data_IF_801932235115
#
_entry.id   IF_801932235115
#
_cell.length_a   1.000
_cell.length_b   1.000
_cell.length_c   1.000
_cell.angle_alpha   90.00
_cell.angle_beta   90.00
_cell.angle_gamma   90.00
#
_symmetry.space_group_name_H-M   'P 1'
#
loop_
_entity.id
_entity.type
_entity.pdbx_description
1 polymer ?
#
# COMPACT_ATOMS: atom_id res chain seq x y z
N UNK A 1 -2.21 -32.63 12.30
CA UNK A 1 -2.44 -32.56 10.78
C UNK A 1 -0.53 -32.14 10.63
N UNK A 2 -0.22 -33.02 9.65
CA UNK A 2 0.68 -32.84 8.74
C UNK A 2 0.78 -31.38 8.01
N UNK A 3 1.42 -30.44 8.09
CA UNK A 3 1.57 -29.14 7.78
C UNK A 3 1.98 -29.75 6.02
N UNK A 4 1.47 -29.35 4.54
CA UNK A 4 1.78 -29.22 3.75
C UNK A 4 3.19 -28.71 3.39
N UNK A 5 3.82 -29.87 3.06
CA UNK A 5 5.35 -29.25 2.71
C UNK A 5 5.74 -27.96 1.58
N UNK A 6 4.14 -27.33 0.62
CA UNK A 6 4.31 -26.21 -0.17
C UNK A 6 3.01 -25.61 0.12
N UNK A 7 2.25 -24.87 -0.03
CA UNK A 7 1.21 -23.66 0.53
C UNK A 7 1.30 -22.51 -0.71
N UNK A 8 0.69 -22.35 -1.32
CA UNK A 8 -0.38 -21.12 -1.77
C UNK A 8 0.30 -19.82 -1.23
N UNK A 9 0.35 -19.24 -1.25
CA UNK A 9 1.21 -17.68 -1.13
C UNK A 9 1.07 -16.37 -1.49
N UNK A 10 0.61 -15.34 -1.23
CA UNK A 10 1.45 -14.15 -1.90
C UNK A 10 1.49 -13.39 -1.21
N UNK A 11 2.08 -12.19 -1.60
CA UNK A 11 3.52 -11.17 -1.27
C UNK A 11 1.93 -10.29 -0.40
N UNK A 12 1.09 -9.90 -1.21
CA UNK A 12 -0.13 -8.52 -0.39
C UNK A 12 -0.93 -8.19 -1.27
N UNK A 13 -0.32 -7.23 -2.66
CA UNK A 13 -0.58 -6.62 -3.44
C UNK A 13 -1.69 -7.68 -4.35
N UNK A 14 -3.41 -7.21 -4.57
CA UNK A 14 -3.96 -7.75 -5.73
C UNK A 14 -4.08 -6.82 -6.65
N UNK A 15 -4.74 -6.84 -7.71
CA UNK A 15 -5.35 -6.28 -8.72
C UNK A 15 -6.83 -5.83 -8.29
N UNK A 16 -6.71 -4.35 -8.28
CA UNK A 16 -8.11 -3.79 -7.56
C UNK A 16 -9.01 -3.63 -8.80
N UNK A 17 -10.57 -3.74 -8.39
CA UNK A 17 -11.38 -3.78 -9.09
C UNK A 17 -11.25 -2.47 -9.92
N UNK A 18 -12.24 -2.64 -11.15
CA UNK A 18 -12.15 -0.99 -11.75
C UNK A 18 -13.66 -0.45 -11.43
N UNK A 19 -14.23 -0.87 -10.45
CA UNK A 19 -15.00 0.20 -9.71
C UNK A 19 -14.57 0.73 -8.65
N UNK A 20 -13.05 0.13 -8.20
CA UNK A 20 -12.56 1.07 -7.70
C UNK A 20 -11.68 2.07 -7.95
N UNK A 21 -10.90 1.10 -9.17
CA UNK A 21 -10.39 2.41 -10.19
C UNK A 21 -10.87 3.89 -10.52
N UNK A 22 -12.12 3.65 -10.70
CA UNK A 22 -13.14 4.40 -11.06
C UNK A 22 -13.48 5.56 -10.12
N UNK A 23 -13.36 5.21 -8.69
CA UNK A 23 -13.80 5.87 -7.78
C UNK A 23 -12.38 6.56 -7.16
N UNK A 24 -11.31 6.18 -7.02
CA UNK A 24 -9.98 6.78 -7.33
C UNK A 24 -10.05 7.45 -8.32
N UNK A 25 -10.32 7.87 -9.36
CA UNK A 25 -10.54 8.41 -10.31
C UNK A 25 -11.39 10.04 -10.01
N UNK A 26 -12.49 9.51 -9.59
CA UNK A 26 -13.45 10.40 -9.27
C UNK A 26 -12.94 11.22 -8.58
N UNK A 27 -12.40 10.79 -7.23
CA UNK A 27 -12.04 11.77 -5.85
C UNK A 27 -11.15 12.18 -6.80
N UNK A 28 -9.78 11.99 -7.65
CA UNK A 28 -8.75 12.92 -7.95
C UNK A 28 -9.29 14.14 -8.55
N UNK A 29 -10.82 13.75 -9.29
CA UNK A 29 -11.52 14.84 -9.60
C UNK A 29 -11.99 16.01 -8.68
N UNK A 30 -12.11 15.43 -7.50
CA UNK A 30 -12.71 16.38 -6.55
C UNK A 30 -14.37 16.14 -6.60
N UNK A 31 -14.65 15.23 -7.13
CA UNK A 31 -16.36 14.85 -7.76
C UNK A 31 -17.10 13.82 -6.47
N UNK A 32 -16.29 13.45 -5.80
CA UNK A 32 -16.24 12.56 -4.24
C UNK A 32 -15.78 12.78 -2.95
N UNK A 33 -15.92 12.84 -2.28
CA UNK A 33 -15.29 12.70 -0.72
C UNK A 33 -14.64 11.97 -0.49
N UNK A 34 -13.49 12.28 0.64
CA UNK A 34 -12.27 10.77 0.51
C UNK A 34 -13.42 10.08 1.72
N UNK A 35 -14.41 10.59 2.25
CA UNK A 35 -15.44 9.54 3.15
C UNK A 35 -16.35 8.28 2.09
N UNK A 36 -16.12 8.88 1.48
CA UNK A 36 -17.23 7.66 0.02
C UNK A 36 -16.06 6.96 -0.54
N UNK A 37 -14.80 7.55 -1.05
CA UNK A 37 -13.55 6.56 -1.25
C UNK A 37 -13.32 5.86 -0.65
N UNK A 38 -13.11 5.81 1.02
CA UNK A 38 -12.52 5.52 2.30
C UNK A 38 -14.00 3.97 2.43
N UNK A 39 -15.08 4.30 2.23
CA UNK A 39 -15.91 3.42 2.23
C UNK A 39 -15.95 2.30 0.82
N UNK A 40 -16.14 2.63 -0.49
CA UNK A 40 -16.13 1.83 -1.60
C UNK A 40 -14.51 1.25 -1.00
N UNK A 41 -13.43 1.53 -0.82
CA UNK A 41 -12.51 1.00 -0.89
C UNK A 41 -12.69 -0.26 0.36
N UNK A 42 -12.86 -0.04 1.66
CA UNK A 42 -13.09 -0.96 2.71
C UNK A 42 -14.10 -1.99 2.02
N UNK A 43 -15.08 -1.88 1.28
CA UNK A 43 -16.21 -2.74 0.49
C UNK A 43 -15.19 -3.72 0.12
N UNK A 44 -14.63 -3.24 -1.17
CA UNK A 44 -13.75 -3.55 -2.29
C UNK A 44 -12.27 -4.70 -1.30
N UNK A 45 -11.65 -4.08 0.17
CA UNK A 45 -11.41 -5.10 0.69
C UNK A 45 -11.64 -6.03 1.27
N UNK A 46 -13.06 -5.86 1.36
CA UNK A 46 -13.88 -7.10 2.21
C UNK A 46 -14.17 -8.30 1.16
N UNK A 47 -14.36 -7.79 -0.38
CA UNK A 47 -15.01 -8.38 -1.17
C UNK A 47 -13.45 -9.33 -1.68
N UNK A 48 -12.13 -8.75 -1.62
CA UNK A 48 -10.75 -9.27 -1.59
C UNK A 48 -10.42 -10.88 -0.41
N UNK A 49 -11.17 -9.84 0.41
CA UNK A 49 -10.78 -11.18 1.47
C UNK A 49 -11.57 -12.15 2.04
N UNK A 50 -13.24 -11.98 1.26
CA UNK A 50 -13.49 -13.67 0.95
C UNK A 50 -13.11 -14.12 -0.09
N UNK A 51 -12.49 -13.38 -0.62
CA UNK A 51 -11.93 -14.61 -2.03
C UNK A 51 -11.02 -15.07 -2.09
N UNK A 52 -10.34 -14.60 -0.95
CA UNK A 52 -8.96 -15.30 -0.81
C UNK A 52 -9.41 -16.15 0.40
N UNK A 53 -10.46 -16.06 1.28
CA UNK A 53 -10.83 -17.11 2.09
C UNK A 53 -11.43 -18.41 1.06
N UNK A 54 -12.32 -17.97 0.25
CA UNK A 54 -12.92 -19.03 -0.50
C UNK A 54 -12.28 -19.50 -1.02
N UNK A 55 -10.87 -19.30 -1.83
CA UNK A 55 -10.02 -19.97 -2.87
C UNK A 55 -8.93 -21.11 -1.67
N UNK A 56 -9.25 -21.02 -0.37
CA UNK A 56 -8.59 -21.47 1.05
C UNK A 56 -7.48 -20.97 1.64
N UNK A 57 -6.86 -19.68 1.22
CA UNK A 57 -5.69 -19.05 1.78
C UNK A 57 -5.78 -19.12 3.09
N UNK A 58 -5.05 -19.82 3.99
CA UNK A 58 -4.73 -19.00 5.29
C UNK A 58 -4.45 -18.00 5.92
N UNK A 59 -3.88 -17.53 5.10
CA UNK A 59 -3.17 -15.87 5.34
C UNK A 59 -3.79 -15.08 3.96
N UNK A 60 -4.25 -13.88 4.80
CA UNK A 60 -4.90 -13.21 3.76
C UNK A 60 -4.27 -11.83 3.95
N UNK A 61 -4.74 -11.17 2.96
CA UNK A 61 -4.31 -9.23 2.81
C UNK A 61 -5.52 -8.34 2.26
N UNK A 62 -4.97 -6.71 2.95
CA UNK A 62 -5.98 -6.09 2.20
C UNK A 62 -6.00 -5.67 0.96
N UNK A 63 -5.26 -6.68 -0.03
CA UNK A 63 -4.80 -6.81 -1.33
C UNK A 63 -3.87 -5.17 -1.69
N UNK A 64 -3.57 -4.48 -0.19
CA UNK A 64 -2.82 -3.18 -0.69
C UNK A 64 -4.20 -2.10 -1.27
N UNK A 65 -5.41 -2.23 -0.89
CA UNK A 65 -6.35 -1.34 -1.94
C UNK A 65 -6.20 -0.28 -1.21
N UNK A 66 -5.67 0.41 -0.22
CA UNK A 66 -5.38 1.63 0.68
C UNK A 66 -4.59 2.48 0.14
N UNK A 67 -3.70 1.85 -0.67
CA UNK A 67 -2.29 2.63 -1.47
C UNK A 67 -2.19 3.17 -2.95
N UNK A 68 -1.76 3.83 -3.11
CA UNK A 68 -1.52 4.69 -4.39
C UNK A 68 -0.71 3.62 -4.76
N UNK A 69 0.64 3.58 -4.41
CA UNK A 69 2.13 2.90 -4.42
C UNK A 69 2.13 2.45 -3.17
N UNK A 70 2.82 1.25 -2.91
CA UNK A 70 3.43 0.57 -1.45
C UNK A 70 4.22 1.49 -1.10
N UNK A 71 4.99 2.36 -1.42
CA UNK A 71 6.61 2.96 -0.69
C UNK A 71 5.88 4.58 -1.17
N UNK A 72 5.08 4.91 -1.54
CA UNK A 72 4.50 6.37 -1.21
C UNK A 72 3.88 6.29 -0.10
N UNK A 73 2.98 5.26 0.13
CA UNK A 73 2.02 5.90 0.93
C UNK A 73 2.62 5.57 2.56
N UNK A 74 3.74 4.72 2.49
CA UNK A 74 4.89 4.38 3.58
C UNK A 74 5.32 6.27 3.89
N UNK A 75 6.07 6.38 3.16
CA UNK A 75 7.02 7.69 3.41
C UNK A 75 6.12 9.24 3.30
N UNK A 76 4.57 9.06 3.11
CA UNK A 76 3.58 10.28 3.61
C UNK A 76 3.73 9.87 5.06
N UNK A 77 3.56 9.07 5.91
CA UNK A 77 3.27 8.95 7.06
C UNK A 77 4.79 9.16 7.87
N UNK A 78 6.07 9.44 7.53
CA UNK A 78 7.07 9.80 8.21
C UNK A 78 6.53 10.98 8.55
N UNK A 79 7.52 11.68 9.12
CA UNK A 79 7.69 13.35 9.23
C UNK A 79 9.07 13.89 8.43
N UNK A 80 8.70 14.80 8.09
CA UNK A 80 10.27 15.42 7.54
C UNK A 80 10.46 14.91 5.75
N UNK A 81 9.34 14.55 5.26
CA UNK A 81 9.67 13.99 4.27
C UNK A 81 8.63 14.50 3.39
N UNK A 82 9.01 14.91 1.91
CA UNK A 82 8.49 15.41 1.21
C UNK A 82 8.34 14.55 -0.14
N UNK A 83 6.90 14.45 -1.06
CA UNK A 83 6.91 13.50 -1.96
C UNK A 83 6.62 14.27 -3.14
N UNK A 84 8.01 14.54 -4.01
CA UNK A 84 7.84 15.40 -5.39
C UNK A 84 7.16 14.39 -6.53
N UNK A 85 6.34 14.72 -7.34
CA UNK A 85 6.08 14.69 -8.70
C UNK A 85 7.18 15.01 -9.90
N UNK A 86 8.66 14.24 -9.71
CA UNK A 86 9.31 15.06 -11.23
C UNK A 86 8.34 15.43 -12.19
N UNK A 87 8.48 16.78 -13.00
CA UNK A 87 7.33 17.07 -13.92
C UNK A 87 8.25 16.27 -15.25
N UNK A 88 9.98 15.75 -15.19
CA UNK A 88 10.78 14.89 -15.97
C UNK A 88 10.61 13.83 -15.85
N UNK A 89 9.84 13.20 -14.94
CA UNK A 89 9.79 11.49 -14.71
C UNK A 89 9.56 10.53 -16.01
N UNK A 90 10.68 10.62 -16.62
CA UNK A 90 10.65 9.20 -18.04
C UNK A 90 9.26 8.39 -17.55
N UNK A 91 8.43 8.12 -18.08
CA UNK A 91 7.20 7.38 -17.80
C UNK A 91 7.84 5.73 -18.95
N UNK A 92 8.46 5.12 -18.34
CA UNK A 92 8.90 3.38 -18.20
C UNK A 92 7.50 2.50 -18.48
N UNK A 93 6.46 3.21 -18.98
CA UNK A 93 5.42 2.48 -18.91
C UNK A 93 4.53 2.29 -17.42
N UNK A 94 5.19 3.08 -16.83
CA UNK A 94 4.34 2.56 -14.97
C UNK A 94 3.56 3.82 -14.03
N UNK A 95 3.92 4.65 -15.45
CA UNK A 95 3.57 6.43 -14.78
C UNK A 95 4.45 7.11 -13.52
N UNK A 96 4.72 8.24 -13.41
CA UNK A 96 5.78 8.69 -13.09
C UNK A 96 5.68 8.41 -11.26
N UNK A 97 6.46 7.74 -10.81
CA UNK A 97 6.46 7.90 -9.72
C UNK A 97 6.67 8.65 -8.70
N UNK A 98 6.30 9.59 -7.85
CA UNK A 98 6.69 10.11 -6.71
C UNK A 98 8.14 9.56 -6.32
N UNK A 99 9.01 10.69 -5.85
CA UNK A 99 10.25 10.72 -5.47
C UNK A 99 9.87 11.64 -4.21
N UNK A 100 10.81 10.86 -3.29
CA UNK A 100 10.95 10.70 -1.80
C UNK A 100 11.86 11.96 -1.16
N UNK A 101 12.03 12.76 -0.79
CA UNK A 101 13.23 13.99 -0.72
C UNK A 101 13.28 14.03 1.03
N UNK A 102 14.59 13.82 1.37
CA UNK A 102 14.43 13.51 2.89
C UNK A 102 15.06 15.00 3.22
N UNK A 103 14.57 15.74 3.83
CA UNK A 103 15.22 17.48 4.09
C UNK A 103 15.29 16.73 5.68
N UNK A 104 15.68 15.96 6.89
CA UNK A 104 16.00 15.98 7.85
C UNK A 104 15.61 14.90 8.19
N UNK A 105 16.71 14.53 9.39
CA UNK A 105 16.52 12.84 10.46
C UNK A 105 14.87 12.86 10.18
N UNK A 106 15.01 11.67 9.54
CA UNK A 106 13.47 11.17 9.84
C UNK A 106 12.96 10.96 11.12
N UNK A 107 11.76 11.08 11.37
CA UNK A 107 10.99 11.72 12.52
C UNK A 107 9.72 9.79 12.46
N UNK A 108 9.31 9.24 13.56
CA UNK A 108 8.09 8.48 13.11
C UNK A 108 7.33 9.09 14.17
N UNK A 109 6.46 9.96 13.23
CA UNK A 109 4.99 10.94 14.00
C UNK A 109 3.64 10.12 14.31
N UNK A 110 3.82 9.23 13.62
CA UNK A 110 2.33 8.35 13.75
C UNK A 110 2.42 6.57 13.38
N UNK A 111 1.57 6.08 14.03
CA UNK A 111 1.32 4.49 13.35
C UNK A 111 1.18 4.23 12.21
N UNK A 112 1.88 3.52 11.43
CA UNK A 112 2.03 3.41 9.88
C UNK A 112 1.14 2.19 9.46
N UNK A 113 0.11 1.78 8.43
CA UNK A 113 -0.46 0.90 8.42
C UNK A 113 -1.44 0.20 9.43
N UNK A 114 -1.46 0.88 11.38
CA UNK A 114 -1.71 0.25 12.31
C UNK A 114 -3.88 -0.13 11.79
N UNK A 115 -4.25 0.82 11.59
CA UNK A 115 -5.87 1.28 11.27
C UNK A 115 -6.17 0.06 10.11
N UNK A 116 -5.36 0.00 9.02
CA UNK A 116 -5.46 -0.76 7.84
C UNK A 116 -5.76 -2.14 8.22
N UNK A 117 -4.55 -2.83 9.49
CA UNK A 117 -4.33 -3.89 10.15
C UNK A 117 -5.72 -4.52 10.90
N UNK A 118 -5.76 -3.41 11.65
CA UNK A 118 -7.17 -3.50 12.21
C UNK A 118 -8.21 -3.56 11.54
N UNK A 119 -8.65 -2.82 10.28
CA UNK A 119 -9.65 -3.35 9.69
C UNK A 119 -9.74 -4.87 9.50
N UNK A 120 -8.23 -5.20 8.28
CA UNK A 120 -8.14 -6.51 8.06
C UNK A 120 -8.68 -7.47 9.25
N UNK A 121 -8.14 -7.17 10.00
CA UNK A 121 -8.31 -8.48 11.23
C UNK A 121 -9.54 -8.58 11.77
N UNK A 122 -10.72 -7.13 11.68
CA UNK A 122 -11.85 -7.55 12.08
C UNK A 122 -12.76 -8.05 10.81
N UNK A 123 -11.99 -8.45 9.91
CA UNK A 123 -12.70 -8.90 8.44
C UNK A 123 -12.39 -10.38 8.18
N UNK A 124 -11.60 -10.79 9.03
CA UNK A 124 -11.02 -12.43 8.47
C UNK A 124 -10.83 -12.97 9.81
N UNK A 125 -11.48 -14.23 9.81
CA UNK A 125 -10.99 -15.23 10.89
C UNK A 125 -9.62 -16.04 10.69
N UNK A 126 -9.12 -15.96 9.06
CA UNK A 126 -7.72 -16.60 8.79
C UNK A 126 -6.53 -15.31 9.50
N UNK A 127 -5.95 -15.90 9.21
CA UNK A 127 -4.33 -15.05 9.56
C UNK A 127 -4.24 -13.41 8.59
N UNK A 128 -4.30 -12.81 9.54
CA UNK A 128 -4.27 -11.29 8.95
C UNK A 128 -2.89 -11.10 8.62
N UNK A 129 -2.28 -10.54 7.26
CA UNK A 129 -1.14 -10.28 6.79
C UNK A 129 -1.39 -8.92 5.96
N UNK A 130 -0.04 -8.13 6.52
CA UNK A 130 0.04 -6.69 6.23
C UNK A 130 1.44 -6.32 5.71
N UNK A 131 1.60 -5.75 4.58
CA UNK A 131 2.78 -5.96 3.90
C UNK A 131 3.47 -4.02 4.15
N UNK A 132 4.82 -4.46 4.96
CA UNK A 132 5.79 -3.43 4.78
C UNK A 132 6.92 -3.20 3.82
N UNK A 133 7.16 -2.01 3.37
CA UNK A 133 8.39 -1.88 2.77
C UNK A 133 9.22 -2.02 3.23
N UNK A 134 10.93 -3.19 2.60
CA UNK A 134 11.62 -3.28 3.67
C UNK A 134 12.82 -1.87 3.60
N UNK A 135 12.92 -1.46 4.52
CA UNK A 135 14.16 -0.34 4.80
C UNK A 135 15.27 -0.19 3.57
N UNK A 136 15.69 -1.44 2.60
CA UNK A 136 16.47 -1.63 1.49
C UNK A 136 15.58 -0.60 0.42
N UNK A 137 13.95 -1.39 0.51
CA UNK A 137 13.38 -0.81 -0.99
C UNK A 137 12.90 0.41 -0.19
N UNK A 138 13.01 1.22 0.66
CA UNK A 138 12.62 2.76 0.47
C UNK A 138 14.01 3.64 0.69
N UNK A 139 15.32 3.14 0.99
CA UNK A 139 16.27 3.53 0.69
C UNK A 139 16.92 3.81 -0.93
N UNK A 140 16.64 2.94 -1.56
CA UNK A 140 16.85 2.34 -3.09
C UNK A 140 16.11 3.18 -4.05
N UNK A 141 15.10 3.89 -3.96
CA UNK A 141 14.04 4.49 -4.79
C UNK A 141 14.20 5.76 -5.11
N UNK A 142 15.31 6.27 -4.88
CA UNK A 142 15.89 7.31 -5.60
C UNK A 142 17.21 7.44 -6.56
N UNK A 143 17.26 6.37 -7.07
CA UNK A 143 18.17 6.10 -8.16
C UNK A 143 19.76 6.72 -7.70
N UNK A 144 20.22 6.98 -6.93
CA UNK A 144 21.20 7.53 -6.22
C UNK A 144 21.52 6.84 -5.26
N UNK A 145 22.44 6.59 -4.69
CA UNK A 145 23.00 6.18 -3.38
C UNK A 145 23.66 7.46 -3.16
N UNK A 146 22.69 8.14 -2.48
CA UNK A 146 23.35 9.36 -1.53
C UNK A 146 24.84 8.52 -0.72
N UNK A 147 25.46 9.28 -0.96
CA UNK A 147 26.97 9.20 -0.13
C UNK A 147 26.50 9.75 0.85
N UNK A 148 26.19 9.07 2.23
CA UNK A 148 26.29 9.32 3.70
C UNK A 148 27.86 10.31 4.51
N UNK A 149 27.43 11.54 4.05
CA UNK A 149 28.64 12.04 4.62
C UNK A 149 28.53 11.92 6.15
N UNK A 150 29.36 10.92 6.45
CA UNK A 150 29.70 11.10 8.07
C UNK A 150 30.35 11.96 8.96
#
# INVERSE_FOLDING_TARGET
MAKPPFRAEHIGSLLRPASLLAMREKYRRSEITFAELDAATSKAIEEAVRLQEKVGLQVVTDGEFRRDAYHSYFFRQLGDVSLDNPADAKDHGRGAQPQATIASRLKWTKPIHVNDFKFLKSRTKATPKITIPGPCALHFRGGKIGRVHV
#
